data_IF_514449305902
#
_entry.id   IF_514449305902
#
_cell.length_a   1.000
_cell.length_b   1.000
_cell.length_c   1.000
_cell.angle_alpha   90.00
_cell.angle_beta   90.00
_cell.angle_gamma   90.00
#
_symmetry.space_group_name_H-M   'P 1'
#
loop_
_entity.id
_entity.type
_entity.pdbx_description
1 polymer ?
#
# COMPACT_ATOMS: atom_id res chain seq x y z
N UNK A 1 26.54 -6.51 -0.36
CA UNK A 1 25.30 -6.95 -0.19
C UNK A 1 25.27 -7.69 0.60
N UNK A 2 25.64 -7.47 1.95
CA UNK A 2 25.04 -8.40 2.64
C UNK A 2 23.39 -9.57 2.79
N UNK A 3 23.33 -9.95 2.43
CA UNK A 3 21.84 -10.82 3.19
C UNK A 3 21.98 -11.44 4.45
N UNK A 4 21.41 -10.35 5.35
CA UNK A 4 21.58 -10.75 6.89
C UNK A 4 20.70 -12.01 7.30
N UNK A 5 21.47 -13.08 7.40
CA UNK A 5 21.05 -14.72 7.55
C UNK A 5 20.14 -14.70 9.04
N UNK A 6 19.10 -13.96 9.16
CA UNK A 6 18.36 -13.76 10.62
C UNK A 6 17.27 -14.98 10.07
N UNK A 7 17.23 -15.67 9.15
CA UNK A 7 16.44 -17.27 8.68
C UNK A 7 16.62 -18.27 9.45
N UNK A 8 18.47 -18.62 9.82
CA UNK A 8 18.85 -19.92 9.75
C UNK A 8 18.93 -20.30 11.60
N UNK A 9 18.53 -19.48 12.18
CA UNK A 9 19.00 -19.61 14.07
C UNK A 9 17.96 -19.11 14.68
N UNK A 10 16.75 -18.49 14.43
CA UNK A 10 15.71 -18.43 15.51
C UNK A 10 14.52 -18.72 14.50
N UNK A 11 13.52 -19.78 14.76
CA UNK A 11 12.28 -20.20 15.28
C UNK A 11 11.43 -18.49 15.60
N UNK A 12 11.26 -17.49 15.04
CA UNK A 12 11.16 -16.31 15.45
C UNK A 12 9.94 -15.97 14.98
N UNK A 13 8.45 -16.18 15.81
CA UNK A 13 7.19 -16.13 15.95
C UNK A 13 7.44 -14.70 15.19
N UNK A 14 6.33 -14.65 13.96
CA UNK A 14 5.98 -13.52 13.15
C UNK A 14 5.68 -11.94 14.06
N UNK A 15 5.14 -12.15 15.23
CA UNK A 15 4.88 -11.47 16.28
C UNK A 15 5.80 -10.76 16.82
N UNK A 16 6.96 -11.50 17.26
CA UNK A 16 7.98 -10.74 17.67
C UNK A 16 8.89 -9.80 16.72
N UNK A 17 8.80 -10.39 15.13
CA UNK A 17 9.46 -9.83 13.74
C UNK A 17 8.36 -8.16 13.97
N UNK A 18 7.37 -7.91 13.97
CA UNK A 18 6.68 -6.82 14.18
C UNK A 18 6.99 -6.54 15.45
N UNK A 19 6.82 -6.68 16.46
CA UNK A 19 7.63 -6.09 17.93
C UNK A 19 8.78 -5.22 17.41
N UNK A 20 9.80 -6.12 16.66
CA UNK A 20 10.97 -5.60 16.13
C UNK A 20 10.78 -4.56 15.45
N UNK A 21 10.59 -4.65 14.26
CA UNK A 21 9.91 -3.47 13.77
C UNK A 21 9.60 -2.13 13.96
N UNK A 22 8.65 -2.53 15.82
CA UNK A 22 8.18 -1.39 15.76
C UNK A 22 9.33 -0.38 16.45
N UNK A 23 9.88 -1.45 17.35
CA UNK A 23 10.80 -1.23 18.12
C UNK A 23 11.86 0.06 17.46
N UNK A 24 12.38 -0.08 15.97
CA UNK A 24 13.22 0.33 15.01
C UNK A 24 12.45 1.72 15.04
N UNK A 25 11.23 1.44 14.19
CA UNK A 25 10.59 2.83 13.85
C UNK A 25 9.87 3.62 14.61
N UNK A 26 9.81 3.47 16.16
CA UNK A 26 9.49 4.39 17.31
C UNK A 26 11.04 4.62 17.71
N UNK A 27 11.47 4.13 17.75
CA UNK A 27 12.98 4.78 18.29
C UNK A 27 13.97 5.43 17.44
N UNK A 28 13.63 5.19 15.38
CA UNK A 28 14.25 6.11 14.50
C UNK A 28 13.55 7.23 14.69
N UNK A 29 12.34 7.08 14.59
CA UNK A 29 11.73 8.45 14.24
C UNK A 29 10.85 9.69 15.89
N UNK A 30 10.71 8.52 16.64
CA UNK A 30 9.94 9.07 17.87
C UNK A 30 10.90 9.87 18.95
N UNK A 31 12.58 8.75 18.50
CA UNK A 31 13.84 9.30 19.52
C UNK A 31 13.10 8.91 20.74
N UNK A 32 12.66 8.15 20.83
CA UNK A 32 12.17 7.63 22.36
C UNK A 32 10.95 6.37 22.36
N UNK A 33 11.50 5.26 23.00
CA UNK A 33 10.82 4.02 23.17
C UNK A 33 10.90 3.91 24.88
N UNK A 34 9.84 3.29 25.39
CA UNK A 34 9.39 2.81 26.69
C UNK A 34 9.22 1.62 26.79
N UNK A 35 9.40 0.51 27.77
CA UNK A 35 9.18 -0.54 28.22
C UNK A 35 7.48 -0.78 27.78
N UNK A 36 7.03 0.34 28.54
CA UNK A 36 5.62 0.65 28.47
C UNK A 36 4.75 0.53 27.50
N UNK A 37 5.54 1.51 26.57
CA UNK A 37 4.67 1.45 25.25
C UNK A 37 4.48 0.57 24.33
N UNK A 38 5.57 -0.39 24.37
CA UNK A 38 5.89 -1.91 23.60
C UNK A 38 4.60 -2.84 24.55
N UNK A 39 4.07 -2.75 26.00
CA UNK A 39 3.51 -3.48 26.65
C UNK A 39 1.94 -2.97 26.35
N UNK A 40 1.88 -1.78 25.86
CA UNK A 40 0.17 -1.28 25.66
C UNK A 40 0.11 -1.28 24.43
N UNK A 41 0.88 -1.19 23.35
CA UNK A 41 1.11 -1.84 22.05
C UNK A 41 0.74 -2.96 21.39
N UNK A 42 1.10 -3.88 22.24
CA UNK A 42 1.28 -5.49 21.90
C UNK A 42 0.56 -6.42 22.68
N UNK A 43 -0.14 -5.36 24.11
CA UNK A 43 -0.74 -6.21 24.75
C UNK A 43 0.04 -7.50 25.54
N UNK A 44 1.52 -7.39 25.88
CA UNK A 44 2.62 -7.83 26.33
C UNK A 44 2.83 -7.90 27.50
N UNK A 45 3.69 -8.20 28.34
CA UNK A 45 3.88 -8.33 30.02
C UNK A 45 5.41 -7.69 29.90
N UNK A 46 5.81 -6.88 30.86
CA UNK A 46 6.92 -6.24 30.98
C UNK A 46 8.10 -6.75 31.06
N UNK A 47 8.02 -8.42 31.20
CA UNK A 47 8.98 -9.70 31.20
C UNK A 47 9.36 -9.49 29.66
N UNK A 48 8.74 -9.73 28.68
CA UNK A 48 8.50 -10.15 27.50
C UNK A 48 8.85 -8.66 26.72
N UNK A 49 8.43 -8.09 27.19
CA UNK A 49 9.05 -6.51 26.57
C UNK A 49 10.68 -5.95 26.55
N UNK A 50 10.88 -6.41 27.53
CA UNK A 50 11.94 -6.23 28.24
C UNK A 50 13.20 -7.64 27.78
N UNK A 51 12.54 -8.87 27.45
CA UNK A 51 13.39 -9.76 26.64
C UNK A 51 13.62 -9.40 24.79
N UNK A 52 12.39 -8.50 24.49
CA UNK A 52 12.75 -8.55 23.09
C UNK A 52 13.25 -7.29 22.89
N UNK A 53 13.33 -6.22 24.03
CA UNK A 53 14.37 -5.27 23.79
C UNK A 53 16.14 -5.48 23.64
N UNK A 54 16.25 -6.62 24.37
CA UNK A 54 17.72 -6.77 24.98
C UNK A 54 18.21 -8.19 23.91
N UNK A 55 17.29 -8.63 23.22
CA UNK A 55 17.19 -9.29 22.05
C UNK A 55 17.68 -8.87 20.63
N UNK A 56 16.59 -7.48 20.75
CA UNK A 56 16.62 -6.58 19.41
C UNK A 56 18.46 -5.91 20.04
N UNK A 57 18.53 -5.41 20.63
CA UNK A 57 19.83 -4.85 21.03
C UNK A 57 21.17 -5.83 20.46
N UNK A 58 20.85 -7.02 21.20
CA UNK A 58 22.44 -7.57 20.64
C UNK A 58 22.06 -8.29 19.43
N UNK A 59 20.84 -8.18 18.54
CA UNK A 59 21.21 -8.32 16.78
C UNK A 59 21.59 -6.97 16.30
N UNK A 60 21.78 -5.66 17.30
CA UNK A 60 21.98 -4.26 16.39
C UNK A 60 23.20 -4.78 15.90
N UNK A 61 23.85 -3.99 14.36
CA UNK A 61 25.34 -4.58 13.65
C UNK A 61 25.97 -3.13 13.54
N UNK A 62 25.25 -2.04 13.86
CA UNK A 62 25.51 -0.93 13.37
C UNK A 62 24.55 -0.19 14.75
N UNK A 63 25.11 0.93 16.27
CA UNK A 63 24.58 1.49 17.20
C UNK A 63 24.16 0.78 17.82
N UNK A 64 22.96 1.25 19.19
CA UNK A 64 22.74 0.66 19.77
C UNK A 64 20.82 1.78 20.65
N UNK A 65 20.63 0.96 21.28
CA UNK A 65 19.69 1.72 21.54
C UNK A 65 19.85 2.22 23.61
N UNK A 66 20.40 3.06 23.36
CA UNK A 66 20.75 3.59 25.24
C UNK A 66 19.59 3.85 25.56
N UNK A 67 19.96 3.24 27.32
CA UNK A 67 19.26 3.66 28.03
C UNK A 67 19.40 4.32 29.33
N UNK A 68 18.40 5.75 28.87
CA UNK A 68 18.27 6.60 30.21
C UNK A 68 17.65 6.38 30.83
N UNK A 69 18.26 5.76 32.48
CA UNK A 69 17.60 5.73 33.85
C UNK A 69 16.93 6.67 34.40
N UNK A 70 17.31 8.09 34.17
CA UNK A 70 16.81 8.98 34.70
C UNK A 70 15.22 9.32 34.04
N UNK A 71 14.97 9.59 32.77
CA UNK A 71 13.85 9.80 31.53
C UNK A 71 13.32 8.27 31.67
N UNK A 72 13.92 7.26 32.14
CA UNK A 72 13.37 5.69 32.14
C UNK A 72 12.93 5.63 30.49
N UNK A 73 13.20 5.99 29.53
CA UNK A 73 12.94 5.25 28.05
C UNK A 73 14.53 4.87 27.58
N UNK A 74 14.59 4.40 26.22
CA UNK A 74 15.50 4.31 25.39
C UNK A 74 15.37 5.29 24.03
N UNK A 75 17.05 5.28 23.87
CA UNK A 75 17.22 6.38 22.51
C UNK A 75 17.89 5.48 21.87
N UNK A 76 17.74 6.33 20.07
CA UNK A 76 18.51 5.89 19.39
C UNK A 76 20.20 6.28 20.04
N UNK A 77 21.21 5.42 19.50
CA UNK A 77 22.52 6.23 19.06
C UNK A 77 22.62 6.69 18.08
N UNK A 78 23.68 7.73 17.43
CA UNK A 78 23.92 8.60 16.44
C UNK A 78 23.89 7.78 15.21
N UNK A 79 24.71 6.91 15.59
CA UNK A 79 24.99 5.48 14.24
C UNK A 79 23.81 4.43 14.31
N UNK A 80 22.59 4.89 14.99
CA UNK A 80 21.62 3.96 15.03
C UNK A 80 21.41 3.06 13.57
N UNK A 81 21.00 1.75 13.21
CA UNK A 81 20.50 1.61 11.64
C UNK A 81 19.90 0.64 12.16
N UNK A 82 18.56 0.29 11.22
CA UNK A 82 17.66 -0.70 11.27
C UNK A 82 17.95 -1.78 10.78
N UNK A 83 17.50 -3.12 11.12
CA UNK A 83 18.11 -4.05 10.49
C UNK A 83 16.72 -4.90 10.08
N UNK A 84 15.35 -4.48 9.99
CA UNK A 84 14.37 -4.69 9.79
C UNK A 84 13.21 -3.96 8.95
N UNK A 85 13.58 -2.42 8.87
CA UNK A 85 12.91 -1.81 8.41
C UNK A 85 14.14 -1.08 7.53
N UNK A 86 13.34 0.00 6.38
CA UNK A 86 14.61 0.49 5.67
C UNK A 86 15.29 1.55 5.89
N UNK A 87 14.46 2.19 7.37
CA UNK A 87 14.61 3.35 7.68
C UNK A 87 14.18 4.62 7.37
N UNK A 88 13.34 4.65 6.20
CA UNK A 88 12.50 5.54 5.62
C UNK A 88 11.41 5.93 6.74
N UNK A 89 11.25 7.59 6.14
CA UNK A 89 10.10 7.96 7.16
C UNK A 89 8.91 7.68 6.56
N UNK A 90 8.98 7.41 5.18
CA UNK A 90 7.46 7.43 5.02
C UNK A 90 7.06 5.72 5.73
N UNK A 91 7.60 5.18 6.31
CA UNK A 91 7.97 3.80 6.87
C UNK A 91 6.62 4.03 8.12
N UNK A 92 7.08 4.98 8.82
CA UNK A 92 6.71 5.41 10.20
C UNK A 92 5.22 6.50 9.78
N UNK A 93 5.54 7.09 8.65
CA UNK A 93 4.06 7.79 8.70
C UNK A 93 2.70 7.30 7.96
N UNK A 94 3.60 6.03 7.17
CA UNK A 94 2.72 5.10 6.84
C UNK A 94 1.53 4.24 7.92
N UNK A 95 2.47 3.76 8.76
CA UNK A 95 2.15 3.28 10.35
C UNK A 95 1.37 4.27 10.97
N UNK A 96 1.67 5.79 11.10
CA UNK A 96 0.65 6.75 11.94
C UNK A 96 -1.09 6.73 11.04
N UNK A 97 -0.61 6.94 9.73
CA UNK A 97 -1.66 6.91 8.97
C UNK A 97 -2.84 6.18 9.00
N UNK A 98 -2.17 4.74 8.85
CA UNK A 98 -2.77 3.72 9.55
C UNK A 98 -3.31 3.18 10.65
N UNK A 99 -3.16 3.94 12.10
CA UNK A 99 -3.17 3.78 13.15
C UNK A 99 -4.90 4.52 13.12
N UNK A 100 -5.24 5.52 12.16
CA UNK A 100 -6.17 6.30 11.90
C UNK A 100 -7.39 5.29 11.91
N UNK A 101 -7.08 4.73 10.76
CA UNK A 101 -7.78 4.02 10.60
C UNK A 101 -8.59 2.08 10.96
N UNK A 102 -7.43 1.78 11.53
CA UNK A 102 -7.33 0.86 12.79
C UNK A 102 -7.87 1.07 14.16
N UNK A 103 -7.76 1.97 14.56
CA UNK A 103 -8.25 2.48 15.75
C UNK A 103 -9.74 2.77 15.47
N UNK A 104 -10.51 2.90 14.09
CA UNK A 104 -11.83 3.03 14.15
C UNK A 104 -12.59 1.59 14.10
N UNK A 105 -11.85 0.24 13.85
CA UNK A 105 -11.96 -0.90 13.40
C UNK A 105 -11.62 -1.65 14.83
N UNK A 106 -10.51 -1.34 15.35
CA UNK A 106 -10.25 -2.70 16.87
C UNK A 106 -9.90 -1.81 17.91
N UNK A 107 -10.52 -0.54 17.88
CA UNK A 107 -10.10 0.40 18.94
C UNK A 107 -8.58 0.48 19.73
N UNK A 108 -8.81 1.71 20.63
CA UNK A 108 -7.28 2.12 20.66
C UNK A 108 -6.11 1.24 20.59
N UNK A 109 -5.23 1.55 19.72
CA UNK A 109 -3.99 1.45 19.60
C UNK A 109 -3.05 2.07 19.63
N UNK A 110 -2.17 3.09 20.79
CA UNK A 110 -1.41 3.49 20.87
C UNK A 110 0.29 3.26 20.34
N UNK A 111 0.04 3.19 18.87
CA UNK A 111 0.95 2.74 17.74
C UNK A 111 2.05 3.92 17.89
N UNK A 112 1.53 5.42 17.74
CA UNK A 112 2.81 6.71 17.82
C UNK A 112 2.24 7.66 18.85
N UNK A 113 3.21 8.38 19.14
CA UNK A 113 2.90 9.89 20.00
C UNK A 113 2.45 10.98 19.04
N UNK A 114 2.54 11.27 18.32
CA UNK A 114 2.13 11.91 16.87
C UNK A 114 0.77 12.24 17.14
N UNK A 115 -0.01 13.07 17.14
CA UNK A 115 -0.91 13.36 16.17
C UNK A 115 -1.49 13.45 15.14
N UNK A 116 -2.01 12.70 14.25
CA UNK A 116 -2.14 12.12 12.89
C UNK A 116 -3.55 12.57 12.53
N UNK A 117 -4.06 13.09 11.30
CA UNK A 117 -5.05 13.39 10.78
C UNK A 117 -5.31 12.84 9.52
N UNK A 118 -6.19 11.67 8.83
CA UNK A 118 -6.31 10.98 7.58
C UNK A 118 -7.54 11.71 7.12
N UNK A 119 -7.49 11.87 5.93
CA UNK A 119 -8.25 12.53 5.08
C UNK A 119 -8.63 11.34 4.07
N UNK A 120 -10.24 10.64 4.18
CA UNK A 120 -10.05 9.33 2.86
C UNK A 120 -11.27 9.46 2.64
N UNK A 121 -11.40 9.04 1.51
CA UNK A 121 -12.62 9.13 0.91
C UNK A 121 -13.47 8.10 1.36
N UNK A 122 -14.79 8.57 1.18
CA UNK A 122 -16.12 7.96 1.98
C UNK A 122 -16.54 6.51 1.68
N UNK A 123 -16.26 5.77 2.75
CA UNK A 123 -16.31 4.55 2.56
C UNK A 123 -17.57 3.53 1.83
N UNK A 124 -17.43 3.01 0.74
CA UNK A 124 -18.59 2.46 -0.58
C UNK A 124 -18.86 0.94 0.43
N UNK A 125 -20.11 0.77 1.27
CA UNK A 125 -20.64 -0.28 1.97
C UNK A 125 -20.78 -1.60 0.83
N UNK A 126 -19.97 -2.52 1.44
CA UNK A 126 -20.15 -3.48 0.38
C UNK A 126 -21.24 -4.78 1.74
N UNK A 127 -21.93 -5.49 1.04
CA UNK A 127 -22.62 -6.47 1.73
C UNK A 127 -21.95 -7.65 2.21
N UNK A 128 -21.48 -8.43 3.17
CA UNK A 128 -20.90 -9.36 3.20
C UNK A 128 -21.65 -10.69 2.43
N UNK A 129 -22.92 -11.00 1.77
CA UNK A 129 -23.58 -11.94 1.13
C UNK A 129 -22.63 -11.73 -0.60
N UNK A 130 -22.43 -10.52 -0.72
CA UNK A 130 -21.24 -10.05 -1.90
C UNK A 130 -20.11 -10.45 -2.16
N UNK A 131 -19.39 -9.80 -1.02
CA UNK A 131 -17.87 -10.07 -1.12
C UNK A 131 -17.10 -11.25 -0.52
N UNK A 132 -17.92 -12.10 0.35
CA UNK A 132 -17.57 -13.18 0.57
C UNK A 132 -16.92 -14.19 -0.78
N UNK A 133 -18.54 -14.22 -1.14
CA UNK A 133 -18.35 -15.24 -2.39
C UNK A 133 -17.32 -14.77 -3.17
N UNK A 134 -17.40 -13.64 -3.83
CA UNK A 134 -15.95 -13.01 -4.47
C UNK A 134 -14.92 -13.08 -4.08
N UNK A 135 -14.40 -12.82 -2.65
CA UNK A 135 -12.97 -13.87 -2.02
C UNK A 135 -13.12 -15.15 -2.15
N UNK A 136 -14.18 -15.74 -2.19
CA UNK A 136 -13.68 -17.58 -2.04
C UNK A 136 -13.73 -17.88 -3.76
N UNK A 137 -14.52 -17.19 -4.58
CA UNK A 137 -14.08 -17.43 -5.82
C UNK A 137 -12.64 -17.15 -5.86
N UNK A 138 -11.91 -16.01 -5.92
CA UNK A 138 -10.38 -15.70 -6.13
C UNK A 138 -9.63 -16.77 -5.31
N UNK A 139 -9.71 -17.59 -4.54
CA UNK A 139 -8.77 -18.18 -3.57
C UNK A 139 -9.13 -19.51 -4.27
N UNK A 140 -10.65 -20.30 -5.02
CA UNK A 140 -10.85 -21.41 -4.95
C UNK A 140 -10.89 -21.18 -6.85
N UNK A 141 -10.45 -20.50 -7.43
CA UNK A 141 -10.58 -20.37 -8.92
C UNK A 141 -11.71 -20.69 -9.56
N UNK A 142 -12.75 -20.22 -9.23
CA UNK A 142 -14.12 -20.41 -9.55
C UNK A 142 -14.41 -19.41 -10.40
N UNK A 143 -15.72 -19.13 -10.63
CA UNK A 143 -16.56 -18.93 -11.37
C UNK A 143 -17.41 -17.81 -10.68
N UNK A 144 -18.45 -17.29 -10.62
CA UNK A 144 -19.04 -16.63 -9.58
C UNK A 144 -20.22 -15.73 -10.55
N UNK A 145 -21.83 -15.97 -10.66
CA UNK A 145 -22.64 -15.28 -11.12
C UNK A 145 -22.85 -14.03 -9.93
N UNK A 146 -23.31 -13.13 -10.91
CA UNK A 146 -23.14 -11.41 -10.56
C UNK A 146 -24.34 -10.02 -10.96
N UNK A 147 -24.57 -9.31 -10.30
CA UNK A 147 -25.35 -8.18 -11.19
C UNK A 147 -24.39 -7.21 -10.69
N UNK A 148 -24.32 -6.74 -12.31
CA UNK A 148 -23.03 -5.46 -12.08
C UNK A 148 -24.20 -4.21 -12.79
N UNK A 149 -24.17 -3.04 -12.16
CA UNK A 149 -24.13 -1.76 -12.87
C UNK A 149 -23.04 -1.20 -13.48
N UNK A 150 -22.91 -0.81 -14.80
CA UNK A 150 -22.18 0.29 -15.32
C UNK A 150 -22.53 1.77 -15.76
N UNK A 151 -21.36 2.62 -15.43
CA UNK A 151 -21.81 4.18 -16.12
C UNK A 151 -22.65 3.98 -17.53
N UNK A 152 -21.79 3.37 -18.29
CA UNK A 152 -22.79 2.76 -19.60
C UNK A 152 -23.36 2.35 -20.08
N UNK A 153 -23.29 1.13 -19.01
CA UNK A 153 -24.92 0.78 -18.78
C UNK A 153 -25.18 0.49 -17.69
N UNK A 154 -26.69 1.66 -17.30
CA UNK A 154 -26.79 1.49 -16.00
C UNK A 154 -28.30 0.53 -15.61
N UNK A 155 -28.42 -0.34 -16.72
CA UNK A 155 -29.14 -2.04 -16.47
C UNK A 155 -28.51 -2.20 -15.47
N UNK A 156 -29.15 -3.09 -14.56
CA UNK A 156 -28.94 -4.39 -13.99
C UNK A 156 -28.64 -5.57 -14.29
N UNK A 157 -27.64 -5.91 -14.88
CA UNK A 157 -27.15 -7.00 -15.88
C UNK A 157 -26.46 -8.26 -15.23
N UNK A 158 -26.80 -9.00 -15.26
CA UNK A 158 -26.33 -10.71 -14.48
C UNK A 158 -24.43 -11.04 -15.26
N UNK A 159 -23.87 -11.27 -14.60
CA UNK A 159 -22.35 -11.84 -15.23
C UNK A 159 -22.32 -12.83 -14.41
N UNK A 160 -21.54 -13.39 -15.56
CA UNK A 160 -20.22 -14.46 -15.35
C UNK A 160 -19.16 -14.30 -15.34
N UNK A 161 -18.21 -14.12 -14.11
CA UNK A 161 -16.60 -13.57 -14.11
C UNK A 161 -15.85 -14.57 -12.97
N UNK A 162 -14.37 -14.84 -13.25
CA UNK A 162 -13.73 -15.31 -12.58
C UNK A 162 -12.72 -14.19 -12.29
N UNK A 163 -12.96 -13.74 -11.16
CA UNK A 163 -11.86 -12.72 -10.31
C UNK A 163 -10.99 -13.50 -9.75
N UNK A 164 -9.68 -13.03 -9.96
CA UNK A 164 -8.38 -13.18 -9.61
C UNK A 164 -7.27 -12.17 -8.60
N UNK A 165 -8.16 -10.38 -8.67
CA UNK A 165 -7.14 -9.83 -7.51
C UNK A 165 -8.26 -8.55 -7.49
N UNK A 166 -8.12 -8.50 -6.14
CA UNK A 166 -8.49 -7.13 -5.29
C UNK A 166 -7.74 -5.66 -5.88
N UNK A 167 -8.42 -4.95 -6.00
CA UNK A 167 -7.11 -3.76 -6.55
C UNK A 167 -7.87 -2.33 -6.08
N UNK A 168 -6.93 -2.54 -4.95
CA UNK A 168 -7.27 -0.11 -4.04
C UNK A 168 -6.26 0.74 -4.98
N UNK A 169 -7.27 1.36 -5.55
CA UNK A 169 -6.91 2.98 -6.12
C UNK A 169 -6.39 3.97 -5.87
N UNK A 170 -6.52 3.95 -4.34
CA UNK A 170 -6.69 4.94 -3.31
C UNK A 170 -7.66 5.95 -2.80
N UNK A 171 -8.26 5.51 -3.68
CA UNK A 171 -9.99 5.75 -3.39
C UNK A 171 -11.13 5.06 -3.28
N UNK A 172 -11.16 3.66 -4.33
CA UNK A 172 -12.26 2.82 -3.95
C UNK A 172 -11.83 1.24 -4.68
N UNK A 173 -12.03 0.34 -4.29
CA UNK A 173 -11.74 -0.74 -4.47
C UNK A 173 -12.27 -1.92 -6.18
N UNK A 174 -11.43 -2.36 -6.58
CA UNK A 174 -11.75 -3.05 -8.10
C UNK A 174 -11.69 -4.19 -7.78
N UNK A 175 -12.43 -5.39 -8.38
CA UNK A 175 -12.05 -6.77 -8.34
C UNK A 175 -11.82 -6.72 -10.15
N UNK A 176 -10.12 -7.16 -10.48
CA UNK A 176 -9.85 -7.30 -11.77
C UNK A 176 -10.24 -9.04 -11.72
N UNK A 177 -10.90 -9.53 -13.20
CA UNK A 177 -11.62 -10.51 -13.28
C UNK A 177 -12.15 -11.05 -14.85
N UNK A 178 -12.00 -12.18 -15.32
CA UNK A 178 -12.35 -12.70 -16.49
C UNK A 178 -14.00 -11.96 -16.59
N UNK A 179 -14.32 -12.03 -17.74
CA UNK A 179 -15.87 -11.94 -17.73
C UNK A 179 -16.31 -12.39 -18.67
N UNK A 180 -16.79 -13.16 -18.76
CA UNK A 180 -17.54 -13.93 -19.90
C UNK A 180 -18.24 -13.66 -20.98
N UNK A 181 -19.19 -12.56 -20.56
CA UNK A 181 -19.73 -11.67 -21.80
C UNK A 181 -18.59 -11.27 -22.59
N UNK A 182 -18.20 -10.68 -22.02
CA UNK A 182 -16.56 -9.83 -22.91
C UNK A 182 -15.86 -10.91 -23.37
N UNK A 183 -15.86 -12.22 -23.04
CA UNK A 183 -14.60 -12.51 -23.52
C UNK A 183 -12.97 -11.73 -22.93
N UNK A 184 -12.98 -11.39 -22.15
CA UNK A 184 -12.03 -10.18 -21.72
C UNK A 184 -11.68 -10.21 -20.18
N UNK A 185 -10.50 -9.83 -19.90
CA UNK A 185 -10.06 -9.43 -18.15
C UNK A 185 -10.51 -7.75 -18.42
N UNK A 186 -11.23 -7.92 -17.47
CA UNK A 186 -12.05 -6.30 -16.96
C UNK A 186 -11.73 -5.66 -15.63
N UNK A 187 -11.73 -4.60 -15.01
CA UNK A 187 -11.83 -4.38 -13.52
C UNK A 187 -13.28 -3.87 -13.51
N UNK A 188 -13.81 -4.36 -12.35
CA UNK A 188 -15.53 -4.19 -11.43
C UNK A 188 -15.23 -3.74 -10.74
N UNK A 189 -15.97 -2.09 -11.01
CA UNK A 189 -15.98 -1.65 -9.25
C UNK A 189 -16.77 -2.07 -8.55
N UNK A 190 -16.27 -3.04 -7.20
CA UNK A 190 -16.80 -3.55 -6.24
C UNK A 190 -17.72 -2.67 -5.28
N UNK A 191 -18.18 -1.70 -5.26
CA UNK A 191 -19.49 -0.42 -4.88
C UNK A 191 -20.85 -0.81 -5.86
N UNK A 192 -20.36 -1.15 -7.42
CA UNK A 192 -21.17 -1.39 -8.58
C UNK A 192 -21.87 -2.64 -8.40
N UNK A 193 -21.74 -3.66 -7.69
CA UNK A 193 -22.30 -5.35 -7.88
C UNK A 193 -23.24 -5.15 -6.88
N UNK A 194 -24.75 -6.00 -7.29
CA UNK A 194 -25.78 -5.80 -6.84
C UNK A 194 -26.32 -7.10 -6.91
N UNK A 195 -26.98 -6.77 -5.33
CA UNK A 195 -27.75 -8.42 -4.74
C UNK A 195 -26.77 -9.37 -4.21
N UNK A 196 -27.10 -10.27 -4.34
CA UNK A 196 -26.09 -12.01 -3.98
C UNK A 196 -25.29 -11.89 -5.32
N UNK A 197 -24.37 -12.75 -4.82
CA UNK A 197 -23.54 -13.32 -5.70
C UNK A 197 -23.15 -14.70 -5.62
N UNK A 198 -23.40 -16.01 -6.56
CA UNK A 198 -23.37 -17.16 -6.19
C UNK A 198 -22.47 -18.10 -6.95
N UNK A 199 -21.67 -18.40 -6.10
CA UNK A 199 -20.25 -19.31 -6.52
C UNK A 199 -20.53 -20.67 -7.73
N UNK A 200 -20.32 -20.22 -8.52
CA UNK A 200 -20.27 -21.71 -9.66
C UNK A 200 -18.82 -22.51 -9.33
N UNK A 201 -19.13 -23.54 -10.40
CA UNK A 201 -17.83 -24.34 -10.30
C UNK A 201 -16.62 -23.54 -10.83
N UNK A 202 -15.26 -25.02 -10.72
CA UNK A 202 -14.44 -24.06 -10.71
C UNK A 202 -13.78 -23.50 -12.66
N UNK A 203 -12.67 -22.75 -12.53
CA UNK A 203 -11.95 -22.10 -14.13
C UNK A 203 -11.03 -22.35 -13.91
N UNK A 204 -10.82 -22.34 -15.69
CA UNK A 204 -8.98 -22.80 -15.76
C UNK A 204 -8.68 -21.14 -16.60
N UNK A 205 -9.33 -20.14 -16.31
CA UNK A 205 -8.82 -18.96 -16.36
C UNK A 205 -8.28 -18.14 -15.41
N UNK A 206 -7.16 -18.11 -15.35
CA UNK A 206 -6.40 -17.81 -13.86
C UNK A 206 -5.06 -16.46 -14.84
N UNK A 207 -4.99 -15.29 -13.10
CA UNK A 207 -4.16 -14.09 -13.34
C UNK A 207 -2.97 -14.53 -14.47
N UNK A 208 -2.39 -15.81 -14.88
CA UNK A 208 -1.35 -15.58 -15.20
C UNK A 208 -1.80 -15.54 -17.34
N UNK A 209 -3.24 -15.64 -17.09
CA UNK A 209 -3.47 -15.90 -18.65
C UNK A 209 -4.10 -13.98 -18.77
N UNK A 210 -4.19 -13.52 -17.93
CA UNK A 210 -3.84 -11.90 -18.13
C UNK A 210 -2.88 -11.33 -18.96
N UNK A 211 -2.59 -11.24 -20.04
CA UNK A 211 -1.58 -10.67 -20.66
C UNK A 211 -1.17 -8.99 -20.58
N UNK A 212 -2.58 -8.23 -19.90
CA UNK A 212 -2.43 -6.84 -19.63
C UNK A 212 -1.90 -6.91 -17.82
N UNK A 213 -2.35 -7.86 -17.01
CA UNK A 213 -2.17 -7.84 -15.91
C UNK A 213 -0.59 -8.47 -15.58
N UNK A 214 0.10 -9.26 -16.48
CA UNK A 214 1.51 -9.50 -16.29
C UNK A 214 3.08 -8.68 -16.64
N UNK A 215 2.22 -7.89 -17.68
CA UNK A 215 2.63 -6.70 -18.68
C UNK A 215 3.67 -5.28 -17.37
N UNK A 216 4.41 -5.30 -17.27
CA UNK A 216 4.90 -4.03 -16.53
C UNK A 216 5.34 -3.26 -17.46
N UNK A 217 4.87 -2.11 -17.41
CA UNK A 217 5.24 -0.97 -18.20
C UNK A 217 5.76 0.33 -17.11
N UNK A 218 6.83 0.93 -17.50
CA UNK A 218 7.90 1.97 -16.77
C UNK A 218 7.20 3.13 -17.11
N UNK A 219 6.69 3.69 -15.97
CA UNK A 219 6.21 5.39 -16.33
C UNK A 219 6.93 6.31 -16.13
N UNK A 220 7.27 7.37 -16.59
CA UNK A 220 8.75 8.03 -16.50
C UNK A 220 7.76 9.56 -16.60
N UNK A 221 7.54 10.15 -15.15
CA UNK A 221 7.06 11.13 -14.94
C UNK A 221 8.23 12.38 -14.32
N UNK A 222 8.10 13.67 -14.62
CA UNK A 222 9.07 14.70 -14.43
C UNK A 222 8.22 15.72 -14.23
N UNK A 223 8.89 16.87 -13.43
CA UNK A 223 8.14 18.46 -13.84
C UNK A 223 7.58 18.84 -14.42
N UNK A 224 6.62 19.63 -14.68
CA UNK A 224 6.09 19.99 -16.00
C UNK A 224 6.97 21.37 -15.95
N UNK A 225 7.23 21.21 -17.70
CA UNK A 225 8.02 21.99 -18.56
C UNK A 225 7.88 23.52 -18.03
N UNK A 226 6.44 23.78 -17.84
CA UNK A 226 6.10 25.30 -17.99
C UNK A 226 5.84 26.13 -17.01
N UNK A 227 6.65 25.31 -15.65
CA UNK A 227 7.18 25.77 -14.70
C UNK A 227 8.47 26.70 -14.66
N UNK A 228 8.93 27.18 -13.49
CA UNK A 228 10.33 28.01 -13.67
C UNK A 228 11.32 26.92 -12.73
N UNK A 229 12.59 26.71 -13.45
CA UNK A 229 13.54 25.93 -12.83
C UNK A 229 13.61 25.72 -11.50
N UNK A 230 13.33 27.04 -10.77
CA UNK A 230 13.51 26.53 -9.72
C UNK A 230 12.16 25.72 -8.67
N UNK A 231 11.22 26.25 -9.36
CA UNK A 231 10.00 25.00 -9.38
C UNK A 231 10.10 23.96 -9.77
N UNK A 232 10.38 23.60 -10.22
CA UNK A 232 10.83 22.15 -10.83
C UNK A 232 11.50 21.64 -9.84
N UNK A 233 12.71 22.05 -9.90
CA UNK A 233 13.76 21.65 -8.76
C UNK A 233 13.21 22.03 -7.52
N UNK A 234 11.96 22.31 -6.87
CA UNK A 234 11.40 21.86 -5.48
C UNK A 234 10.70 20.53 -5.58
N UNK A 235 9.60 20.15 -6.97
CA UNK A 235 9.50 19.64 -7.34
C UNK A 235 10.14 17.85 -7.32
N UNK A 236 11.30 18.06 -8.08
CA UNK A 236 12.27 17.04 -8.00
C UNK A 236 12.48 16.53 -6.61
N UNK A 237 12.77 17.74 -5.70
CA UNK A 237 13.00 17.27 -4.64
C UNK A 237 11.72 16.40 -3.57
N UNK A 238 10.66 17.22 -3.47
CA UNK A 238 9.28 16.59 -3.43
C UNK A 238 9.41 15.25 -3.45
N UNK A 239 9.83 14.49 -4.99
CA UNK A 239 9.74 13.33 -5.46
C UNK A 239 10.79 12.31 -5.53
N UNK A 240 11.71 13.06 -4.36
CA UNK A 240 13.35 12.20 -4.91
C UNK A 240 13.74 11.89 -6.24
N UNK A 241 13.47 12.81 -7.46
CA UNK A 241 13.72 12.30 -8.28
C UNK A 241 15.27 12.21 -8.99
N UNK A 242 15.64 11.46 -9.69
CA UNK A 242 17.04 11.67 -10.37
C UNK A 242 17.18 12.13 -11.48
N UNK A 243 18.02 13.24 -11.69
CA UNK A 243 18.19 13.93 -12.96
C UNK A 243 16.57 14.15 -13.81
N UNK A 244 16.20 15.12 -12.31
CA UNK A 244 14.51 15.66 -12.25
C UNK A 244 13.42 14.62 -13.61
N UNK A 245 14.16 13.64 -13.37
CA UNK A 245 12.62 12.34 -13.86
C UNK A 245 12.23 11.64 -12.51
N UNK A 246 11.70 10.59 -12.66
CA UNK A 246 10.90 9.66 -11.39
C UNK A 246 10.40 8.72 -12.54
N UNK A 247 11.29 7.44 -12.21
CA UNK A 247 10.60 6.39 -12.70
C UNK A 247 10.08 5.21 -11.56
N UNK A 248 9.05 4.81 -12.42
CA UNK A 248 8.24 3.85 -11.94
C UNK A 248 7.55 2.65 -12.61
N UNK A 249 7.98 1.82 -12.22
CA UNK A 249 7.74 0.52 -12.83
C UNK A 249 6.48 -0.04 -12.26
N UNK A 250 5.43 -0.57 -13.13
CA UNK A 250 3.49 -0.60 -12.60
C UNK A 250 3.78 -1.87 -13.46
N UNK A 251 2.32 -2.00 -13.05
CA UNK A 251 1.70 -3.36 -13.97
C UNK A 251 0.73 -2.25 -15.21
N UNK A 252 0.30 -2.64 -16.19
CA UNK A 252 -0.11 -1.67 -17.05
C UNK A 252 -1.73 -1.23 -17.28
N UNK A 253 -2.08 -2.41 -16.16
CA UNK A 253 -3.45 -1.85 -15.84
C UNK A 253 -3.66 -1.22 -14.78
N UNK A 254 -2.63 -1.19 -14.19
CA UNK A 254 -2.47 -0.35 -12.95
C UNK A 254 -1.98 1.39 -13.15
N UNK A 255 -1.31 1.30 -14.42
CA UNK A 255 -0.73 2.38 -15.03
C UNK A 255 -1.66 3.99 -14.86
N UNK A 256 -2.77 3.85 -15.22
CA UNK A 256 -3.89 4.90 -15.00
C UNK A 256 -4.21 5.12 -14.04
N UNK A 257 -4.59 4.43 -13.12
CA UNK A 257 -5.00 4.85 -11.38
C UNK A 257 -3.56 5.33 -10.74
N UNK A 258 -2.66 5.01 -10.95
CA UNK A 258 -1.30 5.44 -10.98
C UNK A 258 -0.87 6.67 -11.02
N UNK A 259 -1.09 7.27 -12.22
CA UNK A 259 -1.23 8.06 -12.40
C UNK A 259 -2.56 9.19 -12.31
N UNK A 260 -3.29 8.65 -12.22
CA UNK A 260 -4.67 9.63 -11.22
C UNK A 260 -4.52 10.10 -10.10
N UNK A 261 -3.63 9.40 -9.16
CA UNK A 261 -2.69 9.07 -8.02
C UNK A 261 -2.09 10.62 -8.02
N UNK A 262 -1.41 10.52 -8.58
CA UNK A 262 -0.59 11.61 -9.11
C UNK A 262 -0.59 12.62 -9.65
N UNK A 263 -2.14 13.01 -9.79
CA UNK A 263 -2.68 13.98 -10.72
C UNK A 263 -2.26 14.45 -11.61
N UNK A 264 -2.24 13.24 -12.96
CA UNK A 264 -1.17 13.15 -13.47
C UNK A 264 -2.13 12.96 -15.04
N UNK A 265 -3.00 13.90 -15.67
CA UNK A 265 -3.78 14.11 -16.98
C UNK A 265 -3.08 13.93 -18.24
N UNK A 266 -3.11 12.71 -18.59
CA UNK A 266 -2.65 12.50 -20.29
C UNK A 266 -3.32 13.11 -21.17
N UNK A 267 -4.29 13.15 -21.34
CA UNK A 267 -5.20 13.45 -22.26
C UNK A 267 -5.11 14.86 -22.79
N UNK A 268 -4.86 16.06 -21.43
CA UNK A 268 -5.14 17.23 -21.56
C UNK A 268 -4.54 17.86 -20.66
N UNK A 269 -3.07 18.55 -20.46
CA UNK A 269 -2.90 19.23 -20.09
C UNK A 269 -3.72 20.44 -19.67
N UNK A 270 -3.90 20.80 -17.92
CA UNK A 270 -4.17 22.03 -17.45
C UNK A 270 -3.50 23.27 -17.53
N UNK A 271 -4.34 24.07 -17.84
CA UNK A 271 -4.08 25.58 -18.21
C UNK A 271 -2.40 26.24 -17.44
N UNK A 272 -3.10 25.91 -16.31
CA UNK A 272 -2.20 26.05 -14.57
C UNK A 272 -1.59 25.16 -14.70
N UNK A 273 -0.12 24.90 -14.53
CA UNK A 273 1.01 23.87 -14.16
C UNK A 273 1.18 23.94 -13.20
N UNK A 274 0.58 24.51 -12.16
CA UNK A 274 0.41 24.49 -10.65
C UNK A 274 -0.51 23.67 -10.26
N UNK A 275 -1.47 23.63 -10.87
CA UNK A 275 -2.42 22.49 -10.83
C UNK A 275 -2.34 21.24 -11.02
N UNK A 276 -1.35 21.24 -11.92
CA UNK A 276 -0.81 19.71 -12.70
C UNK A 276 0.37 20.07 -12.68
N UNK A 277 1.49 19.82 -11.78
CA UNK A 277 2.56 19.92 -11.10
C UNK A 277 3.61 19.11 -12.12
N UNK A 278 3.46 17.90 -12.58
CA UNK A 278 3.70 16.31 -12.67
C UNK A 278 3.06 16.16 -14.45
N UNK A 279 4.08 15.41 -15.09
CA UNK A 279 4.06 15.35 -16.32
C UNK A 279 4.26 14.68 -16.80
N UNK A 280 3.77 12.69 -17.70
CA UNK A 280 4.54 11.62 -18.04
C UNK A 280 5.43 11.92 -19.58
N UNK A 281 6.24 11.64 -19.43
CA UNK A 281 7.40 12.18 -20.42
C UNK A 281 7.30 11.16 -21.79
N UNK A 282 7.30 9.61 -21.41
CA UNK A 282 7.31 8.66 -22.38
C UNK A 282 5.83 8.18 -22.60
N UNK A 283 4.77 9.03 -22.71
CA UNK A 283 3.49 8.23 -23.11
C UNK A 283 3.16 7.55 -24.46
N UNK A 284 3.80 8.27 -25.47
CA UNK A 284 4.02 7.42 -26.64
C UNK A 284 4.48 6.33 -26.29
N UNK A 285 5.33 5.72 -25.61
CA UNK A 285 5.88 4.32 -25.45
C UNK A 285 4.65 3.42 -24.50
N UNK A 286 3.93 4.03 -23.80
CA UNK A 286 2.98 3.55 -22.76
C UNK A 286 1.33 3.71 -23.25
N UNK A 287 1.07 4.41 -24.15
CA UNK A 287 -0.56 5.05 -24.61
C UNK A 287 -1.49 3.90 -24.47
N UNK A 288 -0.57 2.48 -25.38
CA UNK A 288 -1.78 1.55 -25.70
C UNK A 288 -2.14 1.09 -24.31
N UNK A 289 -1.97 1.54 -23.30
CA UNK A 289 -2.90 0.97 -21.64
C UNK A 289 -3.05 2.03 -20.85
N UNK A 290 -3.07 3.44 -21.45
CA UNK A 290 -3.75 4.57 -20.93
C UNK A 290 -4.92 4.58 -21.11
N UNK A 291 -5.74 3.50 -22.13
CA UNK A 291 -7.29 3.67 -22.89
C UNK A 291 -7.39 2.90 -22.27
#
# INVERSE_FOLDING_TARGET
MSEIHLTDQTNQRWEQLLRYRYIELISLWEGRLTTRKLCETFGIGRQQANKDLSNYRRALSCGDLLYDAVAKHYSPSDDFAPILTRGLASEYLQLAAQQSDVQRILGHLPVTAASVEVVSAPSRELPAGLLRPIIQAMTEHRRIDVDYVSLNNPDREGRIIVPHTLVWTGYRWHVRAWCEKNQDFRDFVLSRFRGEADLMEESHRLSEQDEDWQHIVTLTIAPDSRLSLEQQEVIAHDYNMSGGRLEIAVRAKLAPYLLQLLNVNTAELLEDPKAQQLVLINQDEVNAWLM
#
